data_IF_759463275321
#
_entry.id   IF_759463275321
#
_cell.length_a   1.000
_cell.length_b   1.000
_cell.length_c   1.000
_cell.angle_alpha   90.00
_cell.angle_beta   90.00
_cell.angle_gamma   90.00
#
_symmetry.space_group_name_H-M   'P 1'
#
loop_
_entity.id
_entity.type
_entity.pdbx_description
1 polymer ?
#
# COMPACT_ATOMS: atom_id res chain seq x y z
N UNK A 1 12.40 -23.43 -2.52
CA UNK A 1 11.70 -23.70 -1.25
C UNK A 1 11.71 -21.88 -0.75
N UNK A 2 13.23 -21.40 -0.63
CA UNK A 2 12.93 -20.41 -0.04
C UNK A 2 12.27 -18.77 -0.75
N UNK A 3 12.37 -18.74 -1.85
CA UNK A 3 11.52 -17.92 -2.76
C UNK A 3 9.75 -17.60 -2.16
N UNK A 4 9.19 -19.15 -2.28
CA UNK A 4 7.62 -19.35 -1.58
C UNK A 4 7.67 -19.08 -0.45
N UNK A 5 8.71 -19.06 0.22
CA UNK A 5 8.29 -18.57 2.12
C UNK A 5 9.03 -17.51 2.25
N UNK A 6 9.35 -16.57 0.95
CA UNK A 6 9.81 -15.08 1.33
C UNK A 6 9.65 -13.97 2.63
N UNK A 7 8.15 -14.52 2.59
CA UNK A 7 7.35 -13.38 3.81
C UNK A 7 7.75 -14.14 4.85
N UNK A 8 8.04 -15.25 5.70
CA UNK A 8 8.38 -15.47 6.07
C UNK A 8 9.42 -15.51 7.02
N UNK A 9 10.48 -15.96 5.88
CA UNK A 9 12.13 -15.54 6.33
C UNK A 9 12.48 -14.48 5.81
N UNK A 10 11.63 -13.34 5.77
CA UNK A 10 11.64 -11.72 6.24
C UNK A 10 11.01 -11.76 7.49
N UNK A 11 10.36 -11.90 7.85
CA UNK A 11 10.15 -11.64 9.23
C UNK A 11 10.99 -12.65 10.33
N UNK A 12 11.52 -13.48 10.14
CA UNK A 12 12.35 -14.03 10.79
C UNK A 12 13.96 -13.79 11.05
N UNK A 13 14.89 -12.96 9.16
CA UNK A 13 15.88 -12.63 9.53
C UNK A 13 15.68 -11.30 9.55
N UNK A 14 14.98 -10.49 8.92
CA UNK A 14 15.02 -9.03 9.12
C UNK A 14 14.18 -8.21 10.05
N UNK A 15 13.40 -8.99 11.05
CA UNK A 15 12.27 -8.63 12.01
C UNK A 15 11.56 -7.69 11.59
N UNK A 16 10.73 -7.93 10.56
CA UNK A 16 9.92 -6.55 10.14
C UNK A 16 9.14 -7.44 9.09
N UNK A 17 7.58 -7.27 9.03
CA UNK A 17 6.94 -7.51 7.40
C UNK A 17 7.63 -7.53 5.96
N UNK A 18 7.31 -8.59 5.21
CA UNK A 18 8.10 -8.83 4.02
C UNK A 18 6.75 -7.28 3.12
N UNK A 19 7.39 -6.22 2.83
CA UNK A 19 6.91 -4.90 1.96
C UNK A 19 6.95 -5.06 0.70
N UNK A 20 5.72 -4.65 0.30
CA UNK A 20 5.33 -4.94 -1.01
C UNK A 20 5.19 -3.59 -1.24
N UNK A 21 5.63 -2.33 -2.65
CA UNK A 21 5.09 -1.25 -2.75
C UNK A 21 4.35 -1.57 -4.29
N UNK A 22 3.34 -0.73 -4.19
CA UNK A 22 2.17 -1.01 -5.31
C UNK A 22 1.95 0.49 -5.80
N UNK A 23 2.50 0.93 -7.20
CA UNK A 23 1.67 1.93 -7.70
C UNK A 23 1.22 1.59 -8.91
N UNK A 24 0.26 2.84 -9.47
CA UNK A 24 -0.02 2.83 -11.13
C UNK A 24 0.24 4.15 -11.32
N UNK A 25 1.07 4.24 -12.55
CA UNK A 25 1.33 5.74 -13.14
C UNK A 25 1.33 5.76 -14.57
N UNK A 26 0.95 6.66 -15.24
CA UNK A 26 0.72 7.45 -16.49
C UNK A 26 2.13 7.02 -17.18
N UNK A 27 2.26 6.88 -18.47
CA UNK A 27 2.91 6.82 -19.31
C UNK A 27 4.07 7.88 -18.81
N UNK A 28 3.88 9.27 -18.70
CA UNK A 28 4.69 10.65 -18.31
C UNK A 28 4.65 10.49 -17.13
N UNK A 29 5.06 9.25 -15.77
CA UNK A 29 5.16 9.11 -14.89
C UNK A 29 4.43 10.09 -13.68
N UNK A 30 3.00 9.99 -13.55
CA UNK A 30 1.77 10.53 -12.80
C UNK A 30 1.53 9.49 -12.24
N UNK A 31 0.78 9.57 -10.84
CA UNK A 31 -0.08 8.69 -10.18
C UNK A 31 -1.20 9.64 -9.76
N UNK A 32 -1.50 10.59 -9.92
CA UNK A 32 -2.68 11.47 -9.35
C UNK A 32 -2.92 12.73 -10.82
N UNK A 33 -3.89 13.17 -10.87
CA UNK A 33 -3.80 14.81 -11.32
C UNK A 33 -3.53 15.89 -9.84
N UNK A 34 -3.79 16.95 -10.44
CA UNK A 34 -2.88 18.01 -9.32
C UNK A 34 -4.35 18.07 -8.53
N UNK A 35 -5.91 18.22 -8.86
CA UNK A 35 -6.45 18.25 -8.24
C UNK A 35 -7.12 16.94 -7.21
N UNK A 36 -6.36 15.69 -7.74
CA UNK A 36 -6.73 14.62 -7.05
C UNK A 36 -8.14 14.29 -7.04
N UNK A 37 -8.33 14.43 -8.12
CA UNK A 37 -9.22 13.49 -8.96
C UNK A 37 -9.18 12.54 -9.06
N UNK A 38 -10.24 11.48 -7.99
CA UNK A 38 -9.63 9.72 -8.40
C UNK A 38 -10.07 9.35 -9.72
N UNK A 39 -9.27 9.47 -11.04
CA UNK A 39 -9.18 8.45 -12.02
C UNK A 39 -8.28 7.69 -12.16
N UNK A 40 -8.77 6.66 -12.56
CA UNK A 40 -8.35 5.31 -12.82
C UNK A 40 -7.50 5.13 -13.72
N UNK A 41 -6.19 4.65 -13.66
CA UNK A 41 -5.02 5.51 -14.28
C UNK A 41 -4.93 3.59 -15.17
N UNK A 42 -4.65 2.62 -14.18
CA UNK A 42 -4.96 1.20 -14.53
C UNK A 42 -6.31 0.46 -15.31
N UNK A 43 -6.00 -0.43 -16.30
CA UNK A 43 -7.03 -1.11 -16.86
C UNK A 43 -8.00 -2.07 -16.10
N UNK A 44 -8.91 -2.90 -16.12
CA UNK A 44 -9.40 -3.49 -15.27
C UNK A 44 -9.02 -4.72 -14.96
N UNK A 45 -8.14 -5.26 -16.02
CA UNK A 45 -7.31 -6.82 -15.64
C UNK A 45 -6.11 -6.34 -14.73
N UNK A 46 -5.92 -4.90 -14.59
CA UNK A 46 -4.54 -4.63 -13.85
C UNK A 46 -5.28 -4.62 -12.42
N UNK A 47 -6.52 -3.75 -12.40
CA UNK A 47 -7.35 -3.89 -11.31
C UNK A 47 -7.49 -5.21 -10.63
N UNK A 48 -7.99 -6.02 -11.56
CA UNK A 48 -8.34 -7.60 -10.94
C UNK A 48 -7.24 -8.04 -10.09
N UNK A 49 -5.69 -7.70 -10.91
CA UNK A 49 -4.73 -8.66 -10.40
C UNK A 49 -4.43 -7.83 -9.10
N UNK A 50 -4.44 -6.27 -8.51
CA UNK A 50 -4.42 -5.92 -7.25
C UNK A 50 -5.20 -6.48 -6.30
N UNK A 51 -6.75 -6.94 -6.48
CA UNK A 51 -7.20 -7.74 -5.63
C UNK A 51 -6.70 -9.29 -5.50
N UNK A 52 -6.02 -9.66 -6.73
CA UNK A 52 -5.80 -10.88 -6.43
C UNK A 52 -4.16 -10.80 -5.13
N UNK A 53 -3.67 -9.74 -5.31
CA UNK A 53 -2.42 -9.69 -3.96
C UNK A 53 -3.22 -9.29 -2.68
N UNK A 54 -4.40 -8.20 -3.13
CA UNK A 54 -4.95 -7.82 -1.47
C UNK A 54 -5.34 -9.09 -0.58
N UNK A 55 -5.76 -10.84 -1.56
CA UNK A 55 -6.11 -11.54 -1.35
C UNK A 55 -4.87 -12.61 -0.83
N UNK A 56 -4.10 -12.41 -0.48
CA UNK A 56 -2.75 -13.27 -1.06
C UNK A 56 -1.40 -12.59 0.41
N UNK A 57 -2.24 -11.14 0.68
CA UNK A 57 -1.12 -10.40 1.72
C UNK A 57 -2.01 -10.51 2.80
N UNK A 58 -1.53 -10.20 3.89
CA UNK A 58 -1.99 -10.35 5.39
C UNK A 58 -2.27 -8.81 5.81
N UNK A 59 -1.38 -7.88 5.39
CA UNK A 59 -2.08 -6.40 5.02
C UNK A 59 -1.95 -5.56 4.37
N UNK A 60 -2.41 -4.22 4.13
CA UNK A 60 -2.64 -3.38 3.28
C UNK A 60 -2.63 -2.11 3.82
N UNK A 61 -1.46 -1.61 3.19
CA UNK A 61 -1.44 -0.04 3.60
C UNK A 61 -1.58 1.36 3.00
N UNK A 62 -2.33 2.34 3.34
CA UNK A 62 -2.46 3.65 2.65
C UNK A 62 -1.84 4.24 3.53
N UNK A 63 -1.42 5.51 2.91
CA UNK A 63 -1.02 7.12 3.67
C UNK A 63 -2.21 8.07 3.73
N UNK A 64 -2.32 8.94 4.81
CA UNK A 64 -3.83 10.06 4.82
C UNK A 64 -4.49 10.30 3.76
N UNK A 65 -3.27 11.32 2.90
CA UNK A 65 -4.25 11.71 1.79
C UNK A 65 -4.80 11.10 0.66
N UNK A 66 -4.57 9.69 0.52
CA UNK A 66 -5.27 8.06 -0.59
C UNK A 66 -6.44 8.07 0.44
N UNK A 67 -6.37 7.62 1.66
CA UNK A 67 -7.39 7.65 2.64
C UNK A 67 -8.81 9.27 2.29
N UNK A 68 -7.77 10.07 2.58
CA UNK A 68 -8.87 11.38 2.04
C UNK A 68 -9.47 11.62 0.98
N UNK A 69 -9.14 11.39 -0.34
CA UNK A 69 -9.01 11.80 -1.38
C UNK A 69 -10.02 10.69 -2.24
N UNK A 70 -9.41 9.28 -2.03
CA UNK A 70 -10.39 8.20 -2.83
C UNK A 70 -11.07 7.75 -2.03
N UNK A 71 -11.17 7.78 -0.91
CA UNK A 71 -11.97 7.21 -0.12
C UNK A 71 -12.58 5.30 -0.13
N UNK A 72 -10.90 4.59 0.25
CA UNK A 72 -10.79 3.31 -0.67
C UNK A 72 -11.35 2.32 0.66
N UNK A 73 -12.27 1.19 -0.32
CA UNK A 73 -12.73 0.46 0.78
C UNK A 73 -11.61 -1.09 1.02
N UNK A 74 -10.50 -0.90 0.34
CA UNK A 74 -9.18 -1.57 0.23
C UNK A 74 -9.72 -3.30 1.12
N UNK A 75 -10.65 -3.59 0.25
CA UNK A 75 -11.31 -4.81 0.43
C UNK A 75 -10.93 -5.73 -1.42
N UNK A 76 -11.47 -6.64 -1.08
CA UNK A 76 -10.98 -8.11 -1.99
C UNK A 76 -12.62 -7.91 -2.57
N UNK A 77 -13.01 -7.83 -4.08
CA UNK A 77 -14.30 -7.48 -4.19
C UNK A 77 -13.99 -8.43 -6.18
N UNK A 78 -12.92 -8.11 -6.68
CA UNK A 78 -12.98 -8.03 -7.80
C UNK A 78 -12.13 -9.94 -8.45
N UNK A 79 -12.04 -10.71 -7.19
CA UNK A 79 -11.29 -11.88 -6.78
C UNK A 79 -11.84 -12.84 -5.61
N UNK A 80 -11.53 -14.01 -5.18
CA UNK A 80 -12.16 -14.86 -4.19
C UNK A 80 -10.61 -14.74 -3.52
N UNK A 81 -11.30 -14.95 -2.33
CA UNK A 81 -10.22 -14.82 -1.23
C UNK A 81 -10.91 -14.21 -0.18
N UNK A 82 -9.70 -13.23 1.05
CA UNK A 82 -10.63 -12.80 2.43
C UNK A 82 -9.63 -11.66 2.37
N UNK A 83 -10.43 -10.71 2.79
CA UNK A 83 -9.79 -9.15 2.74
C UNK A 83 -8.59 -8.80 3.60
N UNK A 84 -7.51 -8.26 3.50
CA UNK A 84 -6.60 -8.08 4.12
C UNK A 84 -6.69 -7.12 5.45
N UNK A 85 -5.75 -6.93 6.44
CA UNK A 85 -6.05 -6.40 7.94
C UNK A 85 -5.76 -5.07 6.44
N UNK A 86 -6.87 -3.97 6.93
CA UNK A 86 -6.34 -2.37 6.34
C UNK A 86 -6.04 -1.46 7.49
N UNK A 87 -4.83 -1.15 6.76
CA UNK A 87 -3.71 0.10 7.94
C UNK A 87 -3.87 1.60 7.21
N UNK A 88 -3.87 2.59 8.18
CA UNK A 88 -3.78 3.63 7.68
C UNK A 88 -2.93 4.31 8.44
N UNK A 89 -2.09 5.37 8.04
CA UNK A 89 -1.44 6.42 8.69
C UNK A 89 -2.04 7.75 8.69
N UNK A 90 -2.30 7.98 9.87
CA UNK A 90 -2.96 9.38 10.47
C UNK A 90 -2.60 9.88 11.37
N UNK A 91 -1.33 10.42 11.55
CA UNK A 91 -0.71 10.89 12.82
C UNK A 91 -1.61 11.63 13.91
N UNK A 92 -2.26 12.70 12.90
CA UNK A 92 -3.14 13.99 14.29
C UNK A 92 -4.31 13.81 14.34
N UNK A 93 -4.74 12.56 13.76
CA UNK A 93 -6.41 12.04 13.31
C UNK A 93 -7.19 13.22 12.94
N UNK A 94 -6.71 13.03 11.59
CA UNK A 94 -7.25 14.58 10.72
C UNK A 94 -8.67 13.80 9.95
N UNK A 95 -8.52 12.68 9.86
CA UNK A 95 -9.44 12.27 8.82
C UNK A 95 -10.90 11.74 9.09
N UNK A 96 -11.87 12.29 8.10
CA UNK A 96 -13.10 12.47 8.92
C UNK A 96 -14.04 10.95 9.23
N UNK A 97 -14.59 11.25 10.35
CA UNK A 97 -14.95 9.87 10.67
C UNK A 97 -15.79 8.78 9.72
N UNK A 98 -16.29 9.08 8.85
CA UNK A 98 -17.01 8.88 7.64
C UNK A 98 -17.10 8.02 6.61
N UNK A 99 -15.28 7.96 6.38
CA UNK A 99 -14.57 7.16 5.32
C UNK A 99 -14.43 5.61 5.67
N UNK A 100 -14.75 5.24 4.80
CA UNK A 100 -14.78 2.87 4.19
C UNK A 100 -13.75 2.76 4.82
N UNK A 101 -13.00 3.35 5.41
CA UNK A 101 -11.73 2.76 6.28
C UNK A 101 -12.35 2.21 7.23
N UNK A 102 -13.24 3.67 7.87
CA UNK A 102 -14.04 3.28 9.21
C UNK A 102 -15.23 2.77 9.74
N UNK A 103 -15.38 1.99 8.60
CA UNK A 103 -16.60 1.44 8.44
C UNK A 103 -17.04 0.36 9.61
N UNK A 104 -16.04 -0.60 10.29
CA UNK A 104 -15.85 -1.46 10.67
C UNK A 104 -16.27 -2.68 10.52
N UNK A 105 -16.33 -2.54 8.90
CA UNK A 105 -16.73 -4.32 8.26
C UNK A 105 -15.37 -5.42 8.05
N UNK A 106 -14.30 -4.51 8.27
CA UNK A 106 -12.77 -5.19 7.58
C UNK A 106 -12.74 -4.65 9.12
N UNK A 107 -11.32 -5.46 9.77
CA UNK A 107 -10.65 -5.27 10.75
C UNK A 107 -9.20 -4.04 9.87
N UNK A 108 -9.47 -3.16 10.93
CA UNK A 108 -8.43 -1.59 10.36
C UNK A 108 -7.69 -1.12 11.70
N UNK A 109 -6.09 -0.81 11.58
CA UNK A 109 -5.39 -0.28 12.65
C UNK A 109 -5.55 1.22 11.52
N UNK A 110 -5.47 2.24 12.60
CA UNK A 110 -5.03 3.59 12.43
C UNK A 110 -4.10 4.04 13.47
N UNK A 111 -3.20 3.99 12.83
CA UNK A 111 -1.82 4.60 13.24
C UNK A 111 -1.69 6.16 13.67
N UNK A 112 -1.85 6.97 14.64
CA UNK A 112 -1.11 7.89 15.11
C UNK A 112 -0.34 8.26 16.44
N UNK A 113 -0.27 9.17 17.21
CA UNK A 113 0.65 9.97 17.59
C UNK A 113 -0.63 10.32 18.89
N UNK A 114 -1.64 10.41 19.24
CA UNK A 114 -2.96 11.31 20.17
C UNK A 114 -3.35 10.18 21.04
N UNK A 115 -3.79 9.01 20.22
CA UNK A 115 -4.78 7.98 21.12
C UNK A 115 -4.92 6.43 20.66
N UNK A 116 -4.77 5.55 22.15
CA UNK A 116 -5.29 4.49 21.81
C UNK A 116 -6.61 3.79 22.07
N UNK A 117 -7.11 3.32 20.64
CA UNK A 117 -8.39 2.76 21.09
C UNK A 117 -9.13 1.89 20.53
N UNK A 118 -9.93 0.79 20.83
CA UNK A 118 -10.18 0.03 20.06
C UNK A 118 -11.69 -0.40 20.36
N UNK A 119 -12.76 -0.33 18.68
CA UNK A 119 -14.09 -0.80 18.90
C UNK A 119 -13.60 -2.24 18.24
N UNK A 120 -14.77 -2.57 18.01
CA UNK A 120 -15.12 -3.98 16.74
C UNK A 120 -14.63 -3.33 15.20
N UNK A 121 -13.46 -4.55 15.04
CA UNK A 121 -13.24 -3.97 13.65
C UNK A 121 -12.21 -2.76 13.67
N UNK A 122 -11.75 -2.24 14.76
CA UNK A 122 -11.26 -0.83 13.87
C UNK A 122 -10.92 -0.40 15.21
N UNK A 123 -9.09 0.10 15.39
CA UNK A 123 -8.21 -0.20 16.26
C UNK A 123 -7.68 1.50 15.85
N UNK A 124 -7.36 2.13 16.76
CA UNK A 124 -6.68 3.55 17.18
C UNK A 124 -5.31 3.05 17.95
N UNK A 125 -4.17 2.88 17.31
CA UNK A 125 -3.03 2.84 17.67
C UNK A 125 -1.65 3.94 17.61
N UNK A 126 -1.60 4.17 19.07
CA UNK A 126 -0.75 5.45 19.46
C UNK A 126 0.47 5.10 19.55
N UNK A 127 1.10 5.63 18.47
CA UNK A 127 2.74 5.69 18.62
C UNK A 127 3.18 6.74 19.45
N UNK A 128 4.53 6.62 19.83
CA UNK A 128 5.20 7.75 20.39
C UNK A 128 5.75 8.52 19.23
N UNK A 129 5.86 8.40 18.30
CA UNK A 129 5.87 8.71 16.66
C UNK A 129 5.47 8.07 15.65
N UNK A 130 4.77 8.59 14.77
CA UNK A 130 4.68 7.86 13.47
C UNK A 130 5.78 7.72 12.57
N UNK A 131 6.91 6.85 12.53
CA UNK A 131 8.04 6.89 11.98
C UNK A 131 8.07 5.24 11.26
N UNK A 132 8.62 5.08 9.92
CA UNK A 132 8.89 3.77 9.98
C UNK A 132 9.04 2.72 11.07
N UNK A 133 10.21 3.36 11.57
CA UNK A 133 10.72 2.64 12.73
C UNK A 133 9.50 1.80 13.64
N UNK A 134 9.05 2.63 14.15
CA UNK A 134 7.60 2.91 15.31
C UNK A 134 7.00 1.46 14.39
N UNK A 135 6.24 1.52 13.30
CA UNK A 135 5.27 0.92 12.82
C UNK A 135 5.45 -0.09 12.82
N UNK A 136 6.53 -0.48 11.78
CA UNK A 136 6.99 -1.88 11.68
C UNK A 136 7.32 -2.85 12.63
N UNK A 137 8.02 -1.98 13.99
CA UNK A 137 8.45 -2.88 14.76
C UNK A 137 6.59 -3.07 15.76
N UNK A 138 5.64 -2.35 15.31
CA UNK A 138 4.69 -2.28 16.01
C UNK A 138 3.25 -3.46 15.16
N UNK A 139 4.01 -3.97 13.65
CA UNK A 139 3.51 -4.82 12.71
C UNK A 139 4.32 -5.90 13.20
N UNK A 140 5.49 -6.10 13.17
CA UNK A 140 6.52 -7.24 13.89
C UNK A 140 6.03 -7.94 15.29
N UNK A 141 5.64 -6.97 16.25
CA UNK A 141 4.99 -7.45 17.44
C UNK A 141 3.25 -8.20 17.12
N UNK A 142 2.95 -7.72 16.09
CA UNK A 142 1.42 -8.36 15.93
C UNK A 142 1.57 -9.27 14.70
N UNK A 143 3.05 -10.05 14.60
CA UNK A 143 3.15 -11.04 13.78
C UNK A 143 2.11 -10.99 12.44
N UNK A 144 2.51 -9.47 11.85
CA UNK A 144 2.03 -9.33 10.57
C UNK A 144 3.17 -9.94 9.13
N UNK A 145 3.07 -10.92 8.48
CA UNK A 145 4.18 -11.40 7.40
C UNK A 145 4.12 -10.73 6.32
N UNK A 146 3.39 -9.87 5.84
CA UNK A 146 3.23 -8.92 4.66
C UNK A 146 2.46 -7.63 4.65
N UNK A 147 3.12 -6.71 4.29
CA UNK A 147 2.03 -5.52 3.82
C UNK A 147 1.84 -5.47 2.51
N UNK A 148 1.08 -5.24 2.01
CA UNK A 148 0.56 -4.61 0.82
C UNK A 148 0.71 -2.52 0.44
N UNK A 149 1.85 -1.92 0.15
CA UNK A 149 1.99 -0.50 0.36
C UNK A 149 1.15 0.26 -1.03
N UNK A 150 -0.27 0.31 -0.81
CA UNK A 150 -1.08 1.17 -1.94
C UNK A 150 -1.00 2.43 -2.54
N UNK A 151 0.16 3.20 -1.36
CA UNK A 151 0.11 4.67 -1.58
C UNK A 151 0.15 5.42 -0.77
N UNK A 152 -0.04 7.03 -0.50
CA UNK A 152 0.47 7.77 -1.55
C UNK A 152 2.04 8.22 -1.73
N UNK A 153 1.86 8.93 -2.75
CA UNK A 153 3.80 9.29 -3.26
C UNK A 153 4.32 9.47 -2.39
N UNK A 154 3.97 10.03 -1.35
CA UNK A 154 4.97 10.74 0.05
C UNK A 154 5.09 9.59 0.97
N UNK A 155 4.30 8.21 1.34
CA UNK A 155 4.79 7.00 1.98
C UNK A 155 5.21 6.32 1.05
N UNK A 156 5.11 5.63 0.14
CA UNK A 156 5.66 4.85 -1.11
C UNK A 156 7.51 5.87 -0.84
N UNK A 157 7.27 7.12 -1.21
CA UNK A 157 8.69 7.23 -1.39
C UNK A 157 9.58 7.55 0.21
N UNK A 158 9.37 7.21 1.27
CA UNK A 158 9.37 7.04 2.64
C UNK A 158 10.34 5.57 2.86
N UNK A 159 9.26 4.80 2.25
CA UNK A 159 9.96 3.46 2.29
C UNK A 159 11.07 3.21 1.09
N UNK A 160 10.99 3.65 0.06
CA UNK A 160 12.02 3.58 -1.23
C UNK A 160 12.93 4.36 -0.72
N UNK A 161 13.03 5.60 0.12
CA UNK A 161 14.12 6.29 0.37
C UNK A 161 14.95 5.70 1.55
N UNK A 162 14.11 5.08 2.64
CA UNK A 162 14.79 3.96 3.86
C UNK A 162 15.58 3.27 3.06
N UNK A 163 14.96 2.51 2.01
CA UNK A 163 15.30 1.37 1.95
C UNK A 163 14.76 -0.04 2.41
N UNK A 164 13.67 0.47 2.92
CA UNK A 164 12.03 -0.44 3.34
C UNK A 164 11.76 -1.19 2.29
N UNK A 165 11.84 -1.89 1.70
CA UNK A 165 10.92 -2.78 1.09
C UNK A 165 11.79 -4.11 0.32
N UNK A 166 10.92 -4.72 -0.32
CA UNK A 166 11.58 -6.33 -0.74
C UNK A 166 10.86 -6.40 -1.80
N UNK A 167 10.00 -5.68 -2.47
CA UNK A 167 9.12 -5.73 -3.86
C UNK A 167 8.58 -4.73 -3.88
N UNK A 168 8.87 -4.32 -5.51
CA UNK A 168 8.05 -3.06 -6.12
C UNK A 168 7.45 -3.36 -7.28
N UNK A 169 5.68 -3.50 -7.44
CA UNK A 169 4.90 -3.47 -8.40
C UNK A 169 4.50 -2.07 -9.12
N UNK A 170 4.88 -2.25 -10.26
CA UNK A 170 3.95 -0.73 -11.03
C UNK A 170 3.61 -1.01 -12.05
N UNK A 171 2.46 -0.61 -12.26
CA UNK A 171 1.29 -0.52 -13.38
C UNK A 171 2.43 0.79 -14.10
N UNK A 172 2.08 0.83 -15.45
CA UNK A 172 2.32 2.08 -16.57
C UNK A 172 1.35 1.86 -17.04
N UNK A 173 0.20 2.68 -17.60
CA UNK A 173 -0.39 2.64 -18.48
C UNK A 173 0.22 3.42 -19.70
N UNK A 174 -0.80 3.42 -20.75
CA UNK A 174 -0.34 3.79 -22.02
C UNK A 174 -0.95 5.55 -21.98
N UNK A 175 -2.03 5.87 -20.94
CA UNK A 175 -2.36 7.34 -20.74
C UNK A 175 -1.11 8.15 -20.16
N UNK A 176 -1.65 9.76 -20.20
CA UNK A 176 -0.77 10.62 -19.87
C UNK A 176 -1.84 11.82 -19.37
N UNK A 177 -1.00 12.31 -18.38
CA UNK A 177 -1.25 13.71 -17.62
C UNK A 177 -1.12 14.76 -18.03
N UNK A 178 0.04 15.12 -18.63
CA UNK A 178 1.10 16.51 -18.91
C UNK A 178 1.21 17.15 -17.52
N UNK A 179 0.89 16.92 -16.56
CA UNK A 179 1.00 17.53 -15.38
C UNK A 179 -0.04 16.66 -13.81
N UNK A 180 0.88 16.57 -13.10
CA UNK A 180 -0.20 15.85 -11.64
C UNK A 180 1.22 15.06 -10.58
N UNK A 181 0.41 14.29 -9.92
CA UNK A 181 1.17 13.95 -8.85
C UNK A 181 2.24 13.48 -9.25
N UNK A 182 3.73 13.60 -9.36
CA UNK A 182 5.24 12.61 -9.80
C UNK A 182 4.99 11.35 -8.92
N UNK A 183 4.72 10.25 -9.88
CA UNK A 183 5.56 8.74 -8.90
C UNK A 183 6.71 8.89 -8.36
N UNK A 184 7.02 8.14 -7.33
CA UNK A 184 7.88 8.09 -6.80
C UNK A 184 9.43 7.60 -7.44
N UNK A 185 10.07 8.37 -6.94
CA UNK A 185 11.66 8.83 -8.05
C UNK A 185 11.96 7.17 -7.44
N UNK A 186 12.10 6.26 -8.71
CA UNK A 186 12.56 5.02 -8.89
C UNK A 186 13.12 4.71 -10.40
N UNK A 187 14.68 4.51 -10.08
CA UNK A 187 15.51 4.14 -11.40
C UNK A 187 16.14 3.15 -11.64
N UNK A 188 16.07 1.66 -10.69
CA UNK A 188 15.49 0.57 -10.85
C UNK A 188 15.24 -0.38 -12.59
N UNK A 189 16.16 -1.31 -12.84
CA UNK A 189 16.10 -1.94 -14.06
C UNK A 189 14.83 -2.94 -13.14
N UNK A 190 13.87 -3.36 -13.80
CA UNK A 190 13.28 -4.46 -13.47
C UNK A 190 13.65 -5.70 -13.27
N UNK A 191 13.02 -6.64 -12.50
CA UNK A 191 13.63 -7.91 -12.64
C UNK A 191 12.68 -8.64 -13.18
N UNK A 192 11.50 -8.02 -13.97
CA UNK A 192 10.10 -9.21 -14.40
C UNK A 192 9.42 -7.86 -14.94
N UNK A 193 9.00 -7.73 -16.16
CA UNK A 193 7.90 -7.07 -17.22
C UNK A 193 6.98 -8.32 -17.67
N UNK A 194 5.98 -7.83 -17.82
CA UNK A 194 4.27 -8.40 -17.86
C UNK A 194 3.39 -7.05 -18.71
N UNK A 195 2.84 -7.60 -19.75
CA UNK A 195 1.38 -7.00 -20.47
C UNK A 195 0.57 -7.30 -19.54
N UNK A 196 -0.41 -6.13 -19.11
CA UNK A 196 -1.59 -6.48 -18.49
C UNK A 196 -2.80 -5.81 -18.63
N UNK A 197 -3.44 -6.54 -20.01
CA UNK A 197 -3.97 -5.55 -20.77
C UNK A 197 -3.60 -4.57 -21.51
N UNK A 198 -4.17 -3.46 -21.33
CA UNK A 198 -2.97 -1.73 -21.88
C UNK A 198 -2.14 -1.53 -21.28
N UNK A 199 -1.96 -1.98 -19.98
CA UNK A 199 -0.76 -1.49 -19.03
C UNK A 199 0.28 -2.40 -19.18
N UNK A 200 1.42 -2.04 -18.81
CA UNK A 200 3.03 -3.03 -18.26
C UNK A 200 3.14 -3.02 -16.97
N UNK A 201 2.56 -4.26 -16.90
CA UNK A 201 3.48 -4.01 -14.99
C UNK A 201 4.85 -4.27 -14.92
N UNK A 202 5.75 -3.73 -14.36
CA UNK A 202 7.18 -3.99 -13.68
C UNK A 202 6.76 -4.27 -12.64
N UNK A 203 7.96 -5.12 -12.34
CA UNK A 203 8.16 -5.81 -10.84
C UNK A 203 9.78 -6.00 -10.61
N UNK A 204 9.70 -5.60 -9.27
CA UNK A 204 11.34 -5.13 -8.85
C UNK A 204 11.41 -5.56 -7.79
N UNK A 205 12.67 -6.76 -7.38
CA UNK A 205 13.14 -7.47 -5.94
C UNK A 205 14.58 -6.07 -5.31
N UNK A 206 14.29 -5.51 -4.33
CA UNK A 206 15.68 -5.60 -3.59
C UNK A 206 16.14 -6.53 -2.65
N UNK A 207 17.40 -6.47 -2.91
CA UNK A 207 18.20 -7.71 -2.32
C UNK A 207 18.79 -7.32 -1.21
#
# INVERSE_FOLDING_TARGET
ARWQNRRFFCQQEKQRPYLILKWAQTQDRFIARENFDSTWISCSQSRQLVHQWRAAEQAILVGKNTALFDNPRLNVRDWSGTNPLRIVLDSRLELPANLNLFDQQIPTLCYNTLKNETLPNLEWVQLPELSLATLLSDLQRRHIQSVLIEGGSQVLQQFLAAGLWDEARVFTSPTTFGRGIAAPAFTQVPAETYAVGEDQLDVYYHG
#
